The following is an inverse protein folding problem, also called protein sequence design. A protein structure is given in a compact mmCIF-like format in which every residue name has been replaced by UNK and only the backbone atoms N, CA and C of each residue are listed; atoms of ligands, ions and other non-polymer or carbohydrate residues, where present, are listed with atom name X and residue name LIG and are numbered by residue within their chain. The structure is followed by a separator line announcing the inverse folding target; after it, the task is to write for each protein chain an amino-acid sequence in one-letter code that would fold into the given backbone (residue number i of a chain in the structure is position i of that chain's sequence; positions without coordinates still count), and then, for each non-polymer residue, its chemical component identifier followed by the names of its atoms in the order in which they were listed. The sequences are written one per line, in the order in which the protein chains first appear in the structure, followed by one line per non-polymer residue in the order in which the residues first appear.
data_IF_369732970187
#
_entry.id   IF_369732970187
#
_cell.length_a   1.000
_cell.length_b   1.000
_cell.length_c   1.000
_cell.angle_alpha   90.00
_cell.angle_beta   90.00
_cell.angle_gamma   90.00
#
_symmetry.space_group_name_H-M   'P 1'
#
loop_
_entity.id
_entity.type
_entity.pdbx_description
1 polymer ?
#
# COMPACT_ATOMS: atom_id res chain seq x y z
N UNK A 1 -2.77 -0.71 -15.20
CA UNK A 1 -1.73 -1.94 -15.54
C UNK A 1 -0.73 -1.80 -15.51
N UNK A 2 0.56 -2.28 -15.84
CA UNK A 2 1.88 -2.30 -15.16
C UNK A 2 2.89 -1.20 -16.43
N UNK A 3 1.99 -1.11 -17.32
CA UNK A 3 2.02 0.29 -18.22
C UNK A 3 2.12 1.08 -17.77
N UNK A 4 1.09 1.71 -16.65
CA UNK A 4 0.51 3.01 -15.49
C UNK A 4 2.13 3.54 -14.84
N UNK A 5 2.69 2.05 -14.32
CA UNK A 5 3.29 2.31 -13.47
C UNK A 5 4.51 2.95 -12.98
N UNK A 6 5.08 3.58 -14.35
CA UNK A 6 6.45 4.84 -14.11
C UNK A 6 5.69 6.01 -13.98
N UNK A 7 4.23 6.24 -14.62
CA UNK A 7 3.37 7.51 -13.55
C UNK A 7 3.03 7.39 -12.33
N UNK A 8 2.92 6.63 -11.85
CA UNK A 8 3.03 6.37 -10.10
C UNK A 8 3.87 6.71 -9.48
N UNK A 9 5.03 5.71 -10.11
CA UNK A 9 6.50 6.27 -9.44
C UNK A 9 7.01 7.62 -9.54
N UNK A 10 6.30 8.20 -10.40
CA UNK A 10 7.01 9.78 -10.33
C UNK A 10 6.23 10.59 -9.60
N UNK A 11 5.02 10.26 -9.60
CA UNK A 11 3.97 10.96 -8.82
C UNK A 11 4.46 10.64 -7.26
N UNK A 12 4.83 9.02 -6.86
CA UNK A 12 5.13 8.76 -5.45
C UNK A 12 6.27 10.17 -4.97
N UNK A 13 7.16 10.04 -6.16
CA UNK A 13 8.51 11.05 -5.82
C UNK A 13 8.61 12.54 -5.23
N UNK A 14 7.18 12.94 -5.95
CA UNK A 14 6.94 14.30 -5.74
C UNK A 14 6.01 14.15 -4.42
N UNK A 15 5.33 12.95 -3.65
CA UNK A 15 4.86 13.55 -2.23
C UNK A 15 5.53 13.65 -1.31
N UNK A 16 5.21 14.67 -0.80
CA UNK A 16 5.61 15.20 0.17
C UNK A 16 5.59 14.73 1.90
N UNK A 17 6.69 14.92 2.96
CA UNK A 17 6.53 14.06 3.78
C UNK A 17 5.61 13.47 4.85
N UNK A 18 4.87 14.69 4.46
CA UNK A 18 3.42 14.58 5.26
C UNK A 18 1.62 14.93 4.14
N UNK A 19 1.32 13.93 3.82
CA UNK A 19 0.19 14.00 3.78
C UNK A 19 -1.21 15.13 3.77
N UNK A 20 -1.46 16.10 3.64
CA UNK A 20 -2.16 17.31 3.65
C UNK A 20 -3.78 17.15 3.34
N UNK A 21 -4.70 17.32 4.28
CA UNK A 21 -6.12 17.41 4.39
C UNK A 21 -6.55 17.86 2.76
N UNK A 22 -5.86 18.78 2.09
CA UNK A 22 -5.95 18.79 0.26
C UNK A 22 -6.15 17.99 -0.05
N UNK A 23 -5.05 16.88 0.14
CA UNK A 23 -4.77 16.11 -0.73
C UNK A 23 -5.60 15.13 -0.51
N UNK A 24 -6.60 14.85 0.05
CA UNK A 24 -6.97 13.87 0.17
C UNK A 24 -7.41 12.88 -0.60
N UNK A 25 -8.48 13.72 -1.36
CA UNK A 25 -9.37 13.31 -2.72
C UNK A 25 -7.80 12.48 -3.46
N UNK A 26 -7.06 13.36 -4.22
CA UNK A 26 -5.95 12.87 -4.83
C UNK A 26 -6.05 11.64 -4.65
N UNK A 27 -4.99 11.75 -2.83
CA UNK A 27 -4.31 10.02 -2.34
C UNK A 27 -5.24 8.89 -2.90
N UNK A 28 -6.64 9.13 -2.31
CA UNK A 28 -7.86 8.14 -2.39
C UNK A 28 -7.70 7.93 -3.62
N UNK A 29 -8.09 8.46 -5.05
CA UNK A 29 -8.06 7.95 -6.18
C UNK A 29 -6.55 7.56 -6.37
N UNK A 30 -5.22 7.95 -5.85
CA UNK A 30 -4.38 7.29 -6.71
C UNK A 30 -3.96 5.97 -6.04
N UNK A 31 -4.41 5.93 -4.62
CA UNK A 31 -4.42 4.69 -4.04
C UNK A 31 -5.06 3.41 -4.52
N UNK A 32 -6.36 3.81 -4.70
CA UNK A 32 -7.25 2.69 -5.30
C UNK A 32 -7.04 2.40 -6.88
N UNK A 33 -6.42 3.35 -7.34
CA UNK A 33 -5.82 3.02 -9.11
C UNK A 33 -4.53 1.94 -8.48
N UNK A 34 -3.31 2.54 -7.70
CA UNK A 34 -2.40 1.41 -7.35
C UNK A 34 -2.98 0.17 -6.85
N UNK A 35 -3.83 0.10 -5.88
CA UNK A 35 -4.45 -1.04 -5.37
C UNK A 35 -4.89 -2.15 -6.62
N UNK A 36 -5.63 -1.55 -7.80
CA UNK A 36 -5.95 -2.20 -8.70
C UNK A 36 -4.32 -2.84 -9.77
N UNK A 37 -3.64 -1.89 -10.22
CA UNK A 37 -1.98 -2.21 -10.34
C UNK A 37 -1.80 -3.44 -9.58
N UNK A 38 -1.81 -3.32 -8.32
CA UNK A 38 -1.13 -4.45 -7.37
C UNK A 38 -1.58 -5.40 -7.59
N UNK A 39 -2.80 -5.87 -7.89
CA UNK A 39 -3.61 -7.06 -8.15
C UNK A 39 -2.92 -8.17 -9.04
N UNK A 40 -2.52 -7.32 -10.26
CA UNK A 40 -1.70 -7.24 -11.74
C UNK A 40 -0.71 -8.73 -11.34
N UNK A 41 0.16 -7.70 -10.42
CA UNK A 41 1.47 -7.70 -9.84
C UNK A 41 1.76 -8.25 -8.58
N UNK A 42 0.99 -8.56 -8.36
CA UNK A 42 0.83 -9.83 -6.84
C UNK A 42 1.68 -11.10 -6.74
N UNK A 43 1.86 -11.60 -8.40
CA UNK A 43 2.93 -13.03 -8.35
C UNK A 43 4.05 -12.77 -8.45
N UNK A 44 4.80 -11.36 -8.30
CA UNK A 44 5.81 -10.87 -9.44
C UNK A 44 6.76 -10.45 -7.77
N UNK A 45 8.07 -11.19 -7.64
CA UNK A 45 8.62 -10.22 -6.72
C UNK A 45 8.95 -8.90 -6.90
N UNK A 46 8.86 -7.60 -6.02
CA UNK A 46 9.20 -6.64 -6.21
C UNK A 46 10.55 -6.42 -6.60
N UNK A 47 11.13 -5.46 -7.96
CA UNK A 47 12.29 -4.90 -7.42
C UNK A 47 12.75 -3.73 -6.47
N UNK A 48 14.06 -3.46 -5.97
CA UNK A 48 14.42 -2.80 -4.57
C UNK A 48 13.87 -1.23 -5.54
N UNK A 49 14.16 -0.98 -6.19
CA UNK A 49 13.71 0.36 -6.74
C UNK A 49 12.12 0.63 -5.89
N UNK A 50 11.44 0.11 -6.78
CA UNK A 50 9.76 -0.16 -6.35
C UNK A 50 9.43 -0.08 -4.98
N UNK A 51 10.07 -1.25 -4.68
CA UNK A 51 9.77 -1.17 -3.15
C UNK A 51 10.75 -0.08 -2.21
N UNK A 52 11.39 0.58 -2.49
CA UNK A 52 11.95 1.63 -1.37
C UNK A 52 11.29 3.13 -2.03
N UNK A 53 10.80 3.04 -3.34
CA UNK A 53 9.89 4.52 -3.57
C UNK A 53 8.34 3.68 -3.18
N UNK A 54 7.72 2.96 -3.29
CA UNK A 54 6.36 2.68 -2.81
C UNK A 54 5.62 2.49 -1.58
N UNK A 55 6.72 1.92 -0.99
CA UNK A 55 6.94 1.43 0.65
C UNK A 55 6.41 2.44 1.70
N UNK A 56 7.18 3.53 1.23
CA UNK A 56 7.24 4.73 2.48
C UNK A 56 6.11 5.18 2.00
N UNK A 57 5.76 5.65 1.00
CA UNK A 57 4.03 6.17 0.66
C UNK A 57 2.82 5.43 1.13
N UNK A 58 3.28 4.48 1.14
CA UNK A 58 2.56 3.46 1.22
C UNK A 58 1.79 3.45 3.05
N UNK A 59 3.06 3.53 3.57
CA UNK A 59 2.96 3.78 5.03
C UNK A 59 2.65 5.12 5.32
N UNK A 60 2.77 6.13 4.25
CA UNK A 60 2.21 7.45 4.51
C UNK A 60 0.80 7.80 4.63
N UNK A 61 0.40 7.12 3.52
CA UNK A 61 -1.20 7.20 3.23
C UNK A 61 -1.99 6.22 4.13
N UNK A 62 -1.31 5.15 5.43
CA UNK A 62 -2.07 4.31 6.07
C UNK A 62 -2.24 5.07 7.33
N UNK A 63 -0.84 5.72 7.51
CA UNK A 63 -1.34 6.99 8.67
C UNK A 63 -1.83 8.37 8.68
N UNK A 64 -2.20 8.21 7.48
CA UNK A 64 -2.77 9.54 7.18
C UNK A 64 -4.98 8.57 7.06
N UNK A 65 -4.10 7.43 6.67
CA UNK A 65 -5.90 6.86 6.53
C UNK A 65 -6.16 6.41 7.97
N UNK A 66 -5.56 6.14 9.28
CA UNK A 66 -5.41 6.39 10.43
C UNK A 66 -6.13 7.74 10.91
N UNK A 67 -5.08 8.56 10.98
CA UNK A 67 -5.43 10.12 11.48
C UNK A 67 -7.38 10.24 11.45
N UNK A 68 -7.85 9.97 10.06
CA UNK A 68 -9.11 9.97 9.40
C UNK A 68 -9.99 9.01 9.74
N UNK A 69 -9.63 7.89 10.32
CA UNK A 69 -10.45 6.75 10.62
C UNK A 69 -11.25 5.98 9.56
N UNK A 70 -10.47 6.24 8.34
CA UNK A 70 -10.53 5.84 7.00
C UNK A 70 -9.95 4.56 6.64
N UNK A 71 -11.01 3.36 7.33
CA UNK A 71 -10.60 1.74 6.73
C UNK A 71 -10.23 1.58 5.35
N UNK A 72 -11.62 2.04 4.55
CA UNK A 72 -11.25 2.28 3.36
C UNK A 72 -9.76 2.05 2.72
N UNK A 73 -9.50 3.32 2.74
CA UNK A 73 -7.96 3.78 2.37
C UNK A 73 -7.70 2.87 2.92
N UNK A 74 -6.96 2.74 4.30
CA UNK A 74 -6.38 1.84 4.69
C UNK A 74 -5.90 0.68 4.57
N UNK A 75 -7.45 0.03 3.95
CA UNK A 75 -7.30 -1.57 3.56
C UNK A 75 -6.18 -1.54 2.24
N UNK A 76 -6.52 -0.55 1.53
CA UNK A 76 -6.40 -0.83 -0.12
C UNK A 76 -4.74 0.01 0.10
N UNK A 77 -4.20 0.83 0.60
CA UNK A 77 -3.06 0.70 1.01
C UNK A 77 -2.12 -0.35 1.38
N UNK A 78 -2.92 -1.03 2.50
CA UNK A 78 -2.26 -2.71 2.89
C UNK A 78 -2.60 -3.62 1.47
N UNK A 79 -3.74 -3.27 1.48
CA UNK A 79 -3.63 -4.59 -0.03
C UNK A 79 -2.60 -4.08 -1.35
N UNK A 80 -2.04 -2.84 -1.24
CA UNK A 80 -0.63 -2.24 -2.47
C UNK A 80 0.56 -3.52 -1.92
N UNK A 81 0.63 -3.69 -1.13
CA UNK A 81 1.75 -4.36 -0.60
C UNK A 81 2.31 -5.60 -1.01
N UNK A 82 1.11 -6.40 -1.87
CA UNK A 82 1.07 -7.59 -2.29
C UNK A 82 1.98 -7.98 -3.58
N UNK A 83 2.26 -6.17 -4.20
CA UNK A 83 3.02 -6.38 -5.11
C UNK A 83 4.54 -5.48 -4.81
N UNK A 84 4.37 -4.50 -3.76
CA UNK A 84 5.43 -3.70 -3.58
C UNK A 84 5.80 -3.68 -2.26
N UNK A 85 5.71 -4.99 -1.24
CA UNK A 85 6.11 -5.05 -0.18
C UNK A 85 6.65 -6.44 -0.61
N UNK A 86 7.89 -6.62 0.53
CA UNK A 86 8.90 -7.83 0.55
C UNK A 86 8.67 -8.48 2.30
N UNK A 87 9.57 -9.14 2.59
CA UNK A 87 10.05 -10.03 3.58
C UNK A 87 9.58 -9.44 4.79
N UNK A 88 10.48 -8.15 4.93
CA UNK A 88 10.79 -7.10 5.88
C UNK A 88 9.77 -5.91 6.46
N UNK A 89 8.40 -6.52 4.97
CA UNK A 89 7.13 -5.70 5.68
C UNK A 89 6.48 -6.43 6.34
N UNK A 90 6.86 -7.54 6.81
CA UNK A 90 5.50 -8.45 7.24
C UNK A 90 5.07 -8.48 8.76
N UNK A 91 6.30 -7.99 9.44
CA UNK A 91 5.62 -7.72 11.09
C UNK A 91 5.05 -6.19 10.73
N UNK A 92 5.54 -5.11 10.07
CA UNK A 92 4.20 -3.89 9.76
C UNK A 92 3.16 -4.06 9.66
N UNK A 93 3.06 -5.27 8.81
CA UNK A 93 1.83 -5.55 8.27
C UNK A 93 0.57 -6.13 8.71
N UNK A 94 1.53 -7.16 9.82
CA UNK A 94 1.06 -7.82 10.76
C UNK A 94 0.47 -7.24 11.83
N UNK A 95 0.98 -5.91 12.29
CA UNK A 95 0.62 -5.28 13.33
C UNK A 95 -0.35 -3.95 12.94
N UNK A 96 -0.91 -3.99 11.36
CA UNK A 96 -2.03 -2.94 11.59
C UNK A 96 -3.08 -3.71 12.15
N UNK A 97 -3.91 -2.29 13.09
CA UNK A 97 -5.27 -3.02 13.58
C UNK A 97 -6.32 -2.02 12.86
N UNK A 98 -7.52 -2.94 12.25
CA UNK A 98 -8.95 -2.43 11.96
C UNK A 98 -10.12 -2.39 12.63
N UNK A 99 -10.42 -1.28 12.85
CA UNK A 99 -11.62 -1.67 14.09
C UNK A 99 -13.37 -2.27 13.33
N UNK A 100 -12.47 -2.41 12.20
CA UNK A 100 -14.45 -2.61 11.05
C UNK A 100 -13.88 -4.35 11.03
N UNK A 101 -15.14 -5.14 11.42
CA UNK A 101 -14.69 -6.76 11.15
C UNK A 101 -14.28 -7.15 9.53
N UNK A 102 -14.84 -6.13 8.33
CA UNK A 102 -14.84 -6.57 7.54
C UNK A 102 -13.06 -6.53 7.02
N UNK A 103 -12.80 -5.78 7.58
CA UNK A 103 -10.97 -5.63 7.12
C UNK A 103 -10.41 -6.16 8.38
N UNK A 104 -10.62 -6.67 9.37
CA UNK A 104 -9.54 -7.12 10.52
C UNK A 104 -8.90 -8.23 10.11
N UNK A 105 -8.38 -9.01 9.42
CA UNK A 105 -7.49 -9.75 9.05
C UNK A 105 -6.93 -9.04 7.37
N UNK A 106 -6.91 -7.96 7.25
CA UNK A 106 -6.62 -7.49 6.11
C UNK A 106 -4.48 -7.83 5.80
N UNK A 107 -4.45 -6.59 7.20
CA UNK A 107 -2.78 -7.37 6.98
C UNK A 107 -1.79 -8.11 7.59
N UNK A 108 -2.57 -9.02 7.85
CA UNK A 108 -2.20 -10.79 8.07
C UNK A 108 -2.52 -11.35 6.70
N UNK A 109 -3.62 -11.24 5.69
CA UNK A 109 -3.99 -11.99 4.57
C UNK A 109 -2.46 -11.62 3.61
N UNK A 110 -2.49 -10.02 3.73
CA UNK A 110 -1.55 -9.37 2.56
C UNK A 110 0.34 -10.13 3.16
N UNK A 111 0.26 -10.84 4.67
CA UNK A 111 1.53 -10.58 5.09
C UNK A 111 1.73 -11.98 4.72
N UNK A 112 0.71 -13.09 4.80
CA UNK A 112 0.39 -14.24 4.44
C UNK A 112 0.65 -14.10 3.18
N UNK A 113 0.33 -13.90 1.83
CA UNK A 113 1.14 -13.33 0.33
C UNK A 113 2.32 -13.08 0.44
N UNK A 114 2.79 -12.44 0.91
CA UNK A 114 4.23 -12.15 0.69
C UNK A 114 5.18 -13.14 1.31
N UNK A 115 4.61 -14.05 2.40
CA UNK A 115 5.48 -15.36 2.75
C UNK A 115 5.47 -16.30 2.01
N UNK A 116 4.18 -16.37 1.30
CA UNK A 116 3.92 -17.35 0.14
C UNK A 116 5.01 -16.94 -0.66
N UNK A 117 5.03 -15.86 -1.32
CA UNK A 117 5.79 -15.10 -2.65
C UNK A 117 7.49 -15.35 -2.31
N UNK A 118 7.46 -15.06 -1.16
CA UNK A 118 9.37 -15.33 -0.66
C UNK A 118 9.93 -16.55 -0.26
N UNK A 119 8.50 -17.71 0.10
CA UNK A 119 9.24 -18.70 0.60
C UNK A 119 10.51 -19.70 -0.18
#
# INVERSE_FOLDING_TARGET
TEESLPAFLEIAQNFSAKITDEQEDFVKEYTYELCDISHQLKGEKVNKDHHDTFVPILKQIISFAQSKKDEVLMCSAAVCFQAFGDKNDIPYLKALSFTEAYYKNTGKTIAKRIEKKYA
#
